data_IF_135705331580
#
_entry.id   IF_135705331580
#
_cell.length_a   1.000
_cell.length_b   1.000
_cell.length_c   1.000
_cell.angle_alpha   90.00
_cell.angle_beta   90.00
_cell.angle_gamma   90.00
#
_symmetry.space_group_name_H-M   'P 1'
#
loop_
_entity.id
_entity.type
_entity.pdbx_description
1 polymer ?
#
# COMPACT_ATOMS: atom_id res chain seq x y z
N UNK A 1 -0.30 -9.70 -8.45
CA UNK A 1 0.42 -9.59 -8.60
C UNK A 1 1.81 -10.68 -7.61
N UNK A 2 2.98 -10.45 -7.57
CA UNK A 2 3.85 -11.00 -7.08
C UNK A 2 5.43 -10.33 -7.30
N UNK A 3 6.55 -10.45 -5.99
CA UNK A 3 7.82 -10.26 -6.48
C UNK A 3 7.82 -10.10 -7.94
N UNK A 4 8.78 -9.14 -8.71
CA UNK A 4 8.92 -8.96 -9.99
C UNK A 4 8.05 -8.85 -10.85
N UNK A 5 6.55 -9.33 -10.79
CA UNK A 5 5.33 -8.16 -11.36
C UNK A 5 4.37 -7.23 -10.63
N UNK A 6 5.34 -5.79 -10.74
CA UNK A 6 5.34 -4.58 -10.63
C UNK A 6 4.46 -4.27 -11.98
N UNK A 7 3.80 -2.97 -11.85
CA UNK A 7 3.37 -2.44 -13.09
C UNK A 7 4.11 -1.60 -13.33
N UNK A 8 4.37 -1.46 -14.43
CA UNK A 8 5.26 -0.41 -15.20
C UNK A 8 4.73 1.23 -15.13
N UNK A 9 5.44 2.00 -14.56
CA UNK A 9 6.91 1.40 -13.96
C UNK A 9 7.72 1.09 -13.51
N UNK A 10 8.44 -0.21 -13.15
CA UNK A 10 8.71 -0.45 -12.08
C UNK A 10 9.58 0.17 -11.06
N UNK A 11 9.38 -0.19 -9.75
CA UNK A 11 9.85 1.00 -8.55
C UNK A 11 10.66 0.54 -7.44
N UNK A 12 10.17 -0.82 -7.26
CA UNK A 12 11.37 -1.75 -6.38
C UNK A 12 12.30 -2.35 -7.53
N UNK A 13 13.83 -2.52 -6.80
CA UNK A 13 14.69 -2.70 -7.46
C UNK A 13 14.97 -4.27 -7.01
N UNK A 14 14.59 -4.38 -5.95
CA UNK A 14 14.97 -5.49 -4.61
C UNK A 14 16.32 -5.93 -3.42
N UNK A 15 16.51 -4.25 -4.35
CA UNK A 15 18.07 -4.21 -3.71
C UNK A 15 17.99 -3.40 -2.14
N UNK A 16 18.45 -3.39 -1.24
CA UNK A 16 18.26 -2.53 0.22
C UNK A 16 18.89 -1.35 0.00
N UNK A 17 18.24 -0.14 0.19
CA UNK A 17 18.92 1.61 -0.17
C UNK A 17 19.16 1.78 -1.70
N UNK A 18 18.29 0.90 -2.35
CA UNK A 18 18.53 1.62 -3.44
C UNK A 18 18.27 3.14 -3.78
N UNK A 19 17.31 3.81 -3.34
CA UNK A 19 16.62 5.04 -3.26
C UNK A 19 17.26 5.82 -3.06
N UNK A 20 19.02 5.81 -3.56
CA UNK A 20 20.03 6.62 -3.03
C UNK A 20 19.94 8.12 -3.48
N UNK A 21 18.78 7.86 -4.68
CA UNK A 21 19.05 9.38 -5.37
C UNK A 21 17.94 10.55 -4.72
N UNK A 22 17.26 10.48 -3.26
CA UNK A 22 16.17 11.03 -3.03
C UNK A 22 16.85 11.61 -1.46
N UNK A 23 16.91 12.87 -2.48
CA UNK A 23 17.42 13.82 -1.13
C UNK A 23 16.84 14.60 -0.14
N UNK A 24 15.71 13.78 0.43
CA UNK A 24 14.63 13.85 1.43
C UNK A 24 14.25 12.31 2.36
N UNK A 25 13.83 12.84 3.30
CA UNK A 25 13.65 12.29 4.49
C UNK A 25 12.15 11.46 4.10
N UNK A 26 11.91 9.79 4.30
CA UNK A 26 11.13 8.96 3.68
C UNK A 26 10.09 8.62 5.32
N UNK A 27 8.77 8.96 5.19
CA UNK A 27 7.88 8.08 5.49
C UNK A 27 6.98 7.41 5.11
N UNK A 28 7.41 5.97 5.04
CA UNK A 28 6.60 4.93 4.87
C UNK A 28 4.91 4.91 5.89
N UNK A 29 3.65 4.61 5.22
CA UNK A 29 2.90 4.35 6.10
C UNK A 29 2.08 3.29 5.06
N UNK A 30 2.31 2.04 5.82
CA UNK A 30 1.51 0.77 5.33
C UNK A 30 0.30 0.51 5.58
N UNK A 31 -0.04 -0.21 5.24
CA UNK A 31 -1.60 -1.38 5.55
C UNK A 31 -1.54 -2.23 5.63
N UNK A 32 -1.97 -3.00 7.12
CA UNK A 32 -2.24 -4.89 7.57
C UNK A 32 -2.67 -5.58 6.45
N UNK A 33 -3.96 -4.64 5.80
CA UNK A 33 -4.84 -5.95 5.18
C UNK A 33 -4.70 -6.02 3.79
N UNK A 34 -3.62 -5.06 3.34
CA UNK A 34 -3.55 -4.79 1.92
C UNK A 34 -3.08 -6.44 1.10
N UNK A 35 -1.87 -7.19 1.93
CA UNK A 35 -1.56 -8.24 1.11
C UNK A 35 -2.86 -9.48 1.49
N UNK A 36 -3.72 -9.06 1.95
CA UNK A 36 -5.09 -10.03 1.80
C UNK A 36 -6.20 -9.98 1.00
N UNK A 37 -6.46 -10.90 0.15
CA UNK A 37 -7.09 -10.99 -0.99
C UNK A 37 -8.76 -11.00 -0.26
N UNK A 38 -9.70 -10.00 -0.89
CA UNK A 38 -10.58 -10.05 -0.38
C UNK A 38 -11.66 -11.04 -0.91
N UNK A 39 -11.26 -11.60 -1.75
CA UNK A 39 -12.19 -12.45 -2.48
C UNK A 39 -11.08 -13.13 -3.53
N UNK A 40 -12.05 -14.64 -3.99
CA UNK A 40 -10.77 -15.87 -5.20
C UNK A 40 -10.91 -14.50 -6.26
N UNK A 41 -11.80 -14.17 -6.91
CA UNK A 41 -11.85 -13.51 -8.17
C UNK A 41 -10.53 -12.10 -8.51
N UNK A 42 -10.31 -11.70 -7.14
CA UNK A 42 -9.33 -10.41 -7.15
C UNK A 42 -8.12 -10.81 -6.58
N UNK A 43 -6.98 -10.48 -7.14
CA UNK A 43 -5.36 -10.65 -6.26
C UNK A 43 -5.81 -9.70 -5.24
N UNK A 44 -4.54 -9.78 -4.13
CA UNK A 44 -4.90 -8.98 -3.60
C UNK A 44 -4.21 -7.59 -4.23
N UNK A 45 -4.38 -6.44 -2.99
CA UNK A 45 -3.75 -5.23 -3.76
C UNK A 45 -2.56 -4.81 -3.55
N UNK A 46 -2.18 -5.44 -2.31
CA UNK A 46 -0.30 -4.84 -1.81
C UNK A 46 0.07 -6.27 -1.81
N UNK A 47 0.45 -7.61 -2.69
CA UNK A 47 0.73 -8.59 -2.76
C UNK A 47 2.35 -8.39 -1.64
N UNK A 48 2.47 -9.95 -0.77
CA UNK A 48 4.03 -9.55 -0.20
C UNK A 48 4.75 -9.42 -1.80
N UNK A 49 5.98 -8.57 -1.64
CA UNK A 49 7.14 -8.61 -2.96
C UNK A 49 6.95 -7.44 -3.82
N UNK A 50 5.99 -6.90 -3.78
CA UNK A 50 5.58 -5.48 -4.21
C UNK A 50 4.75 -4.46 -3.34
N UNK A 51 4.76 -4.42 -2.02
CA UNK A 51 4.36 -3.96 -0.84
C UNK A 51 5.28 -2.65 -0.03
N UNK A 52 4.26 -2.17 0.86
CA UNK A 52 5.12 -1.15 1.26
C UNK A 52 6.29 -1.28 2.41
N UNK A 53 6.40 -2.79 2.74
CA UNK A 53 7.53 -3.43 3.42
C UNK A 53 8.98 -3.53 2.34
N UNK A 54 8.39 -3.84 1.31
CA UNK A 54 9.54 -3.53 -0.11
C UNK A 54 9.79 -2.71 -0.25
N UNK A 55 9.19 -1.96 -0.36
CA UNK A 55 9.41 0.01 -0.51
C UNK A 55 10.20 0.26 0.77
N UNK A 56 9.91 0.15 1.67
CA UNK A 56 10.48 0.91 3.17
C UNK A 56 12.39 -0.31 2.84
N UNK A 57 12.40 -1.19 2.77
CA UNK A 57 13.94 -1.77 2.93
C UNK A 57 14.75 -0.79 1.35
N UNK A 58 14.09 -0.32 0.37
CA UNK A 58 14.64 0.42 -0.35
C UNK A 58 14.88 1.86 -0.01
N UNK A 59 14.10 2.55 0.75
CA UNK A 59 14.75 3.39 1.06
C UNK A 59 15.82 3.91 1.58
N UNK A 60 16.58 5.04 1.68
CA UNK A 60 17.51 5.42 2.38
C UNK A 60 17.15 6.15 3.83
N UNK A 61 18.27 6.07 4.83
CA UNK A 61 17.94 7.00 5.70
C UNK A 61 18.31 8.36 5.62
N UNK A 62 17.39 8.98 6.33
CA UNK A 62 16.62 9.47 6.92
C UNK A 62 15.26 8.32 6.77
N UNK A 63 14.67 7.15 7.49
CA UNK A 63 13.62 6.59 6.82
C UNK A 63 12.69 6.45 8.43
N UNK A 64 11.46 6.28 8.11
CA UNK A 64 10.36 5.88 8.76
C UNK A 64 8.81 4.42 8.72
N UNK A 65 8.96 3.79 9.40
CA UNK A 65 7.99 3.12 8.74
C UNK A 65 6.80 2.37 9.81
N UNK A 66 5.45 3.31 9.68
CA UNK A 66 4.21 2.99 10.22
C UNK A 66 2.99 1.83 9.46
N UNK A 67 2.58 1.08 10.07
CA UNK A 67 1.60 0.18 9.90
C UNK A 67 0.42 0.04 10.64
N UNK A 68 -0.94 0.63 9.80
CA UNK A 68 -1.90 0.03 10.29
C UNK A 68 -2.56 -1.29 10.12
N UNK A 69 -2.44 -1.97 10.98
CA UNK A 69 -2.43 -3.23 11.04
C UNK A 69 -4.21 -4.17 10.60
N UNK A 70 -4.52 -3.16 11.24
CA UNK A 70 -6.09 -3.60 11.13
C UNK A 70 -6.86 -2.75 9.88
N UNK A 71 -6.16 -2.12 8.72
CA UNK A 71 -6.61 -1.10 8.00
C UNK A 71 -6.39 -1.78 6.19
N UNK A 72 -6.89 -1.58 5.01
CA UNK A 72 -6.28 -1.85 3.93
C UNK A 72 -5.93 -0.70 3.09
N UNK A 73 -5.93 -0.73 1.71
CA UNK A 73 -5.33 0.03 1.06
C UNK A 73 -6.68 1.25 1.07
N UNK A 74 -7.39 0.98 0.91
CA UNK A 74 -8.85 2.04 0.10
C UNK A 74 -9.28 2.28 1.80
N UNK A 75 -8.90 1.95 2.73
CA UNK A 75 -9.29 3.03 3.97
C UNK A 75 -9.00 4.36 4.29
N UNK A 76 -7.82 4.15 3.42
CA UNK A 76 -7.16 5.90 3.23
C UNK A 76 -7.88 7.38 2.33
N UNK A 77 -9.11 6.23 1.80
CA UNK A 77 -9.44 6.83 0.51
C UNK A 77 -10.98 8.04 1.86
N UNK A 78 -11.72 9.03 0.72
CA UNK A 78 -13.01 9.42 1.55
C UNK A 78 -14.12 8.13 2.09
N UNK A 79 -15.19 8.72 2.61
CA UNK A 79 -15.89 7.79 3.16
C UNK A 79 -17.15 7.36 1.81
N UNK A 80 -16.78 8.89 0.71
CA UNK A 80 -18.19 8.94 -0.20
C UNK A 80 -16.98 9.36 -1.99
N UNK A 81 -16.99 8.34 -2.03
CA UNK A 81 -16.19 8.48 -3.93
C UNK A 81 -17.28 8.28 -4.47
N UNK A 82 -17.41 9.45 -5.28
CA UNK A 82 -18.52 9.71 -5.90
C UNK A 82 -17.93 8.77 -7.11
N UNK A 83 -19.27 8.60 -7.95
CA UNK A 83 -19.25 7.92 -9.48
C UNK A 83 -19.14 6.45 -9.08
N UNK A 84 -19.62 5.61 -10.35
CA UNK A 84 -20.07 4.22 -9.96
C UNK A 84 -17.95 3.33 -10.21
N UNK A 85 -17.40 4.05 -10.67
CA UNK A 85 -15.89 3.89 -10.38
C UNK A 85 -15.44 3.94 -8.84
N UNK A 86 -15.76 5.47 -8.49
CA UNK A 86 -15.93 5.19 -6.64
C UNK A 86 -16.47 4.30 -6.17
N UNK A 87 -17.95 4.03 -6.69
CA UNK A 87 -18.33 3.30 -5.38
C UNK A 87 -17.74 1.49 -5.41
N UNK A 88 -17.17 1.26 -6.98
CA UNK A 88 -16.65 0.07 -7.03
C UNK A 88 -15.42 -0.06 -6.34
N UNK A 89 -14.35 0.67 -5.71
CA UNK A 89 -13.41 0.71 -4.82
C UNK A 89 -13.57 -0.11 -3.51
N UNK A 90 -14.58 0.42 -3.34
CA UNK A 90 -14.95 -0.80 -1.91
C UNK A 90 -15.21 -2.26 -2.23
N UNK A 91 -15.35 -2.75 -3.42
CA UNK A 91 -15.45 -4.30 -3.48
C UNK A 91 -13.92 -4.72 -3.50
N UNK A 92 -12.98 -4.33 -3.93
CA UNK A 92 -11.37 -4.40 -4.27
C UNK A 92 -10.83 -4.91 -3.61
N UNK A 93 -10.49 -4.29 -2.37
CA UNK A 93 -9.43 -4.36 -1.64
C UNK A 93 -9.85 -4.58 -0.13
N UNK A 94 -9.35 -5.82 0.78
CA UNK A 94 -9.66 -6.30 1.99
C UNK A 94 -9.80 -4.80 3.37
N UNK A 95 -10.46 -4.46 3.50
CA UNK A 95 -10.51 -3.21 4.77
C UNK A 95 -10.88 -3.54 6.13
N UNK A 96 -10.98 -2.37 6.76
CA UNK A 96 -10.84 -2.33 8.71
C UNK A 96 -12.74 -2.07 8.50
N UNK A 97 -12.85 -2.04 10.00
CA UNK A 97 -13.84 -1.50 10.73
C UNK A 97 -14.42 -0.37 10.26
N UNK A 98 -13.43 0.91 9.99
CA UNK A 98 -13.83 2.41 9.33
C UNK A 98 -12.45 3.03 8.68
N UNK A 99 -12.76 3.90 7.94
CA UNK A 99 -11.72 4.77 7.14
C UNK A 99 -11.21 5.98 8.27
N UNK A 100 -11.87 6.63 8.64
CA UNK A 100 -11.52 7.51 9.60
C UNK A 100 -10.25 7.45 9.97
N UNK A 101 -10.19 6.61 11.23
CA UNK A 101 -8.42 6.74 11.68
C UNK A 101 -7.14 6.46 10.68
N UNK A 102 -7.10 5.93 9.44
CA UNK A 102 -6.10 6.29 8.49
C UNK A 102 -6.29 7.78 7.82
N UNK A 103 -7.52 8.52 8.31
CA UNK A 103 -7.20 10.10 7.50
C UNK A 103 -6.80 11.18 8.41
N UNK A 104 -6.99 10.87 9.85
CA UNK A 104 -6.61 11.57 11.06
C UNK A 104 -5.55 11.58 11.00
N UNK A 105 -4.60 11.15 10.71
CA UNK A 105 -2.62 11.24 10.79
C UNK A 105 -2.56 12.36 9.96
#
# INVERSE_FOLDING_TARGET
>A
MDKGKQTPPSVLTYVPRSFNNLDMPVMVIGSGLGEVKKNPLFPACAPKGVNHRDFYNECCKPACYFVAKDYGHNDMLDDETKGIRGKATYCLCKKGKSREPMRRF
#
